data_IF_775880381663
#
_entry.id   IF_775880381663
#
_cell.length_a   1.000
_cell.length_b   1.000
_cell.length_c   1.000
_cell.angle_alpha   90.00
_cell.angle_beta   90.00
_cell.angle_gamma   90.00
#
_symmetry.space_group_name_H-M   'P 1'
#
loop_
_entity.id
_entity.type
_entity.pdbx_description
1 polymer ?
#
# COMPACT_ATOMS: atom_id res chain seq x y z
N UNK A 1 -17.94 -17.94 -18.63
CA UNK A 1 -17.57 -18.41 -17.48
C UNK A 1 -16.31 -17.63 -16.57
N UNK A 2 -15.91 -15.83 -17.49
CA UNK A 2 -15.13 -14.75 -16.82
C UNK A 2 -15.87 -14.28 -15.65
N UNK A 3 -17.54 -14.11 -16.10
CA UNK A 3 -18.34 -13.41 -15.42
C UNK A 3 -17.89 -14.18 -13.94
N UNK A 4 -17.68 -15.53 -13.56
CA UNK A 4 -18.16 -16.30 -12.59
C UNK A 4 -16.65 -16.15 -11.64
N UNK A 5 -15.68 -15.87 -12.31
CA UNK A 5 -14.37 -15.61 -11.60
C UNK A 5 -14.39 -14.45 -10.55
N UNK A 6 -14.67 -13.16 -11.50
CA UNK A 6 -14.52 -12.15 -11.35
C UNK A 6 -15.52 -12.51 -9.71
N UNK A 7 -16.58 -12.51 -10.46
CA UNK A 7 -17.92 -11.87 -8.67
C UNK A 7 -17.11 -12.84 -7.98
N UNK A 8 -16.76 -13.66 -7.84
CA UNK A 8 -15.76 -14.67 -6.81
C UNK A 8 -14.52 -14.15 -6.32
N UNK A 9 -14.05 -13.51 -7.25
CA UNK A 9 -12.57 -12.78 -6.42
C UNK A 9 -13.16 -11.49 -5.72
N UNK A 10 -13.87 -10.90 -5.97
CA UNK A 10 -14.94 -9.93 -5.87
C UNK A 10 -15.10 -10.24 -4.21
N UNK A 11 -15.93 -11.80 -3.99
CA UNK A 11 -16.64 -11.71 -3.24
C UNK A 11 -15.87 -12.28 -1.98
N UNK A 12 -14.98 -12.86 -2.05
CA UNK A 12 -13.36 -13.31 -1.55
C UNK A 12 -12.67 -11.95 -0.48
N UNK A 13 -12.75 -11.02 -1.75
CA UNK A 13 -12.00 -9.79 -0.81
C UNK A 13 -12.91 -8.78 0.30
N UNK A 14 -14.34 -9.16 -0.33
CA UNK A 14 -15.37 -8.33 1.09
C UNK A 14 -15.20 -9.69 2.46
N UNK A 15 -15.15 -10.54 1.83
CA UNK A 15 -15.33 -11.32 3.29
C UNK A 15 -13.33 -11.33 4.61
N UNK A 16 -12.62 -10.96 3.45
CA UNK A 16 -11.40 -10.58 4.41
C UNK A 16 -11.74 -9.45 4.73
N UNK A 17 -12.17 -8.05 4.46
CA UNK A 17 -12.23 -7.01 5.10
C UNK A 17 -13.29 -7.14 6.32
N UNK A 18 -13.68 -8.30 6.26
CA UNK A 18 -14.78 -8.48 7.79
C UNK A 18 -14.23 -8.49 8.90
N UNK A 19 -14.15 -7.69 9.69
CA UNK A 19 -13.34 -7.67 11.07
C UNK A 19 -14.39 -9.63 11.56
N UNK A 20 -14.85 -9.85 11.63
CA UNK A 20 -15.36 -11.12 12.14
C UNK A 20 -15.42 -12.33 11.42
N UNK A 21 -14.74 -12.24 9.75
CA UNK A 21 -13.93 -13.11 9.26
C UNK A 21 -13.15 -13.40 9.10
N UNK A 22 -12.48 -12.30 8.15
CA UNK A 22 -11.05 -12.27 8.02
C UNK A 22 -10.26 -12.78 7.11
N UNK A 23 -10.49 -14.54 6.73
CA UNK A 23 -10.13 -15.27 5.85
C UNK A 23 -11.50 -15.98 5.46
N UNK A 24 -11.15 -16.76 4.23
CA UNK A 24 -12.17 -17.60 3.90
C UNK A 24 -12.38 -18.49 4.40
N UNK A 25 -11.09 -19.31 4.70
CA UNK A 25 -11.00 -20.43 5.92
C UNK A 25 -12.20 -19.94 7.40
N UNK A 26 -12.08 -18.77 7.93
CA UNK A 26 -13.33 -18.62 8.97
C UNK A 26 -14.40 -18.52 8.04
N UNK A 27 -14.57 -17.67 7.28
CA UNK A 27 -15.74 -17.88 6.62
C UNK A 27 -16.27 -19.45 6.82
N UNK A 28 -15.70 -20.26 6.25
CA UNK A 28 -15.88 -21.63 6.09
C UNK A 28 -16.13 -22.26 7.34
N UNK A 29 -15.73 -22.14 8.07
CA UNK A 29 -16.03 -22.54 9.56
C UNK A 29 -17.15 -22.18 10.41
N UNK A 30 -17.45 -21.37 10.33
CA UNK A 30 -18.84 -20.66 10.55
C UNK A 30 -20.17 -21.03 9.62
N UNK A 31 -20.36 -20.97 8.93
CA UNK A 31 -20.74 -20.82 7.58
C UNK A 31 -21.39 -22.04 7.29
N UNK A 32 -20.46 -23.33 6.78
CA UNK A 32 -20.41 -24.62 6.25
C UNK A 32 -20.50 -25.40 7.21
N UNK A 33 -21.71 -26.12 7.66
CA UNK A 33 -21.95 -26.73 8.62
C UNK A 33 -20.51 -28.29 8.15
N UNK A 34 -20.70 -28.32 7.01
CA UNK A 34 -19.64 -29.52 6.28
C UNK A 34 -18.19 -29.66 6.63
N UNK A 35 -18.10 -28.48 6.64
CA UNK A 35 -16.73 -28.02 6.81
C UNK A 35 -16.00 -28.80 7.46
N UNK A 36 -14.90 -29.53 8.10
CA UNK A 36 -14.53 -30.19 8.97
C UNK A 36 -13.59 -29.96 9.82
N UNK A 37 -11.85 -28.91 8.52
CA UNK A 37 -10.78 -28.97 8.72
C UNK A 37 -10.70 -27.83 10.10
N UNK A 38 -10.30 -28.12 10.44
CA UNK A 38 -9.74 -27.23 11.72
C UNK A 38 -8.20 -26.98 11.88
N UNK A 39 -7.69 -25.51 12.20
CA UNK A 39 -6.96 -25.13 11.84
C UNK A 39 -6.39 -24.69 13.65
N UNK A 40 -5.40 -25.09 13.97
CA UNK A 40 -4.80 -23.95 15.29
C UNK A 40 -5.12 -22.68 15.53
N UNK A 41 -4.92 -22.14 16.38
CA UNK A 41 -5.30 -20.56 16.58
C UNK A 41 -4.05 -19.84 16.05
N UNK A 42 -2.85 -20.36 15.89
CA UNK A 42 -1.59 -19.54 15.08
C UNK A 42 -1.66 -19.70 13.30
N UNK A 43 -1.87 -20.87 13.19
CA UNK A 43 -2.26 -20.85 11.64
C UNK A 43 -3.51 -20.82 11.15
N UNK A 44 -4.88 -19.91 11.81
CA UNK A 44 -5.40 -18.94 11.39
C UNK A 44 -5.80 -17.42 11.63
N UNK A 45 -4.55 -17.17 12.27
CA UNK A 45 -3.74 -15.95 12.43
C UNK A 45 -2.69 -15.22 11.21
N UNK A 46 -2.14 -16.42 10.80
CA UNK A 46 -1.83 -16.21 9.20
C UNK A 46 -2.38 -16.63 8.30
N UNK A 47 -3.43 -17.18 8.43
CA UNK A 47 -4.47 -17.31 7.28
C UNK A 47 -5.01 -15.92 7.26
N UNK A 48 -5.52 -15.45 8.44
CA UNK A 48 -6.01 -14.18 8.19
C UNK A 48 -4.92 -12.87 7.88
N UNK A 49 -3.53 -13.26 8.26
CA UNK A 49 -2.94 -11.63 8.20
C UNK A 49 -2.85 -11.86 6.47
N UNK A 50 -2.20 -13.10 6.01
CA UNK A 50 -2.13 -12.89 4.64
C UNK A 50 -3.01 -12.59 3.37
N UNK A 51 -4.70 -12.80 3.70
CA UNK A 51 -6.03 -12.91 3.49
C UNK A 51 -6.00 -11.44 3.37
N UNK A 52 -6.12 -10.69 4.80
CA UNK A 52 -5.82 -8.98 4.93
C UNK A 52 -5.05 -8.44 4.02
N UNK A 53 -3.52 -8.89 4.15
CA UNK A 53 -2.45 -7.85 4.10
C UNK A 53 -1.83 -8.16 2.69
N UNK A 54 -2.04 -9.51 2.20
CA UNK A 54 -0.99 -9.85 1.23
C UNK A 54 -2.10 -10.15 -0.33
N UNK A 55 -3.29 -10.86 -0.02
CA UNK A 55 -4.12 -11.81 -1.03
C UNK A 55 -4.64 -10.54 -1.70
N UNK A 56 -4.75 -8.99 -1.50
CA UNK A 56 -5.26 -8.50 -2.27
C UNK A 56 -4.27 -8.40 -3.91
N UNK A 57 -3.25 -8.68 -4.02
CA UNK A 57 -2.68 -8.66 -4.81
C UNK A 57 -1.61 -7.49 -5.28
N UNK A 58 -1.38 -7.03 -3.97
CA UNK A 58 -0.47 -5.15 -4.89
C UNK A 58 0.71 -5.69 -4.79
N UNK A 59 1.53 -6.35 -4.22
CA UNK A 59 2.81 -6.63 -4.39
C UNK A 59 3.06 -8.23 -4.94
N UNK A 60 3.80 -8.92 -6.00
CA UNK A 60 4.27 -10.15 -5.87
C UNK A 60 4.83 -10.80 -4.93
N UNK A 61 5.81 -9.97 -4.60
CA UNK A 61 7.02 -10.46 -3.63
C UNK A 61 7.03 -11.64 -2.23
N UNK A 62 5.44 -11.07 -1.33
CA UNK A 62 5.56 -11.65 -0.37
C UNK A 62 4.91 -12.70 -0.70
N UNK A 63 3.87 -12.46 -1.77
CA UNK A 63 3.12 -14.00 -2.08
C UNK A 63 3.94 -14.99 -2.85
N UNK A 64 4.78 -14.70 -3.51
CA UNK A 64 6.05 -15.50 -4.66
C UNK A 64 7.37 -16.66 -2.75
N UNK A 65 7.07 -15.36 -2.20
CA UNK A 65 8.19 -15.93 -1.05
C UNK A 65 7.24 -17.02 -0.39
N UNK A 66 6.07 -16.55 -0.03
CA UNK A 66 4.86 -17.98 0.92
C UNK A 66 4.90 -19.05 -0.07
N UNK A 67 4.89 -18.93 -1.45
CA UNK A 67 4.80 -19.92 -2.36
C UNK A 67 5.96 -21.03 -2.20
N UNK A 68 7.40 -19.87 -1.91
CA UNK A 68 8.50 -20.74 -2.09
C UNK A 68 9.01 -21.55 -0.83
N UNK A 69 8.14 -20.95 0.36
CA UNK A 69 8.27 -21.49 1.63
C UNK A 69 7.36 -23.09 1.62
N UNK A 70 6.59 -23.39 0.75
CA UNK A 70 6.10 -24.28 0.68
C UNK A 70 6.80 -25.83 0.51
N UNK A 71 8.18 -25.27 -0.49
CA UNK A 71 9.03 -25.74 -1.22
C UNK A 71 10.45 -26.38 -0.88
N UNK A 72 11.00 -25.23 0.34
CA UNK A 72 12.08 -24.78 0.22
C UNK A 72 12.36 -24.57 2.01
N UNK A 73 13.03 -24.47 2.53
CA UNK A 73 13.30 -24.38 4.19
C UNK A 73 14.33 -22.97 4.74
N UNK A 74 15.59 -23.08 3.21
CA UNK A 74 16.78 -22.20 3.19
C UNK A 74 17.02 -21.54 1.85
N UNK A 75 17.42 -20.29 2.53
CA UNK A 75 18.03 -19.60 1.04
C UNK A 75 16.85 -18.69 0.28
N UNK A 76 15.89 -18.51 1.57
CA UNK A 76 14.47 -17.99 1.27
C UNK A 76 14.53 -16.66 0.24
N UNK A 77 15.13 -15.87 0.49
CA UNK A 77 15.22 -14.55 -0.11
C UNK A 77 16.43 -14.42 -1.31
N UNK A 78 17.38 -15.29 -1.43
CA UNK A 78 18.29 -15.81 -2.45
C UNK A 78 17.48 -16.41 -4.19
N UNK A 79 16.43 -17.46 -3.66
CA UNK A 79 15.39 -17.75 -4.69
C UNK A 79 14.66 -16.84 -4.91
N UNK A 80 13.86 -16.15 -3.93
CA UNK A 80 13.21 -15.59 -4.43
C UNK A 80 13.49 -14.66 -5.58
N UNK A 81 14.66 -13.61 -5.18
CA UNK A 81 15.19 -12.81 -6.17
C UNK A 81 15.47 -13.30 -7.36
N UNK A 82 15.87 -14.29 -7.68
CA UNK A 82 16.04 -15.46 -8.86
C UNK A 82 14.98 -15.59 -9.28
N UNK A 83 14.37 -15.82 -8.64
CA UNK A 83 12.26 -16.15 -9.46
C UNK A 83 11.99 -15.30 -9.85
N UNK A 84 11.86 -14.20 -9.05
CA UNK A 84 10.91 -12.78 -9.53
C UNK A 84 12.17 -12.32 -10.92
N UNK A 85 13.33 -12.15 -10.69
CA UNK A 85 14.16 -12.03 -11.88
C UNK A 85 13.70 -12.58 -13.26
N UNK A 86 13.85 -14.14 -13.10
CA UNK A 86 13.18 -15.01 -14.19
C UNK A 86 11.74 -14.37 -14.61
N UNK A 87 11.00 -15.14 -13.90
CA UNK A 87 9.55 -15.24 -14.03
C UNK A 87 8.83 -13.80 -14.03
N UNK A 88 9.27 -12.81 -13.86
CA UNK A 88 8.22 -11.32 -13.36
C UNK A 88 9.23 -10.22 -14.30
N UNK A 89 10.67 -10.30 -13.88
CA UNK A 89 11.52 -9.41 -14.35
C UNK A 89 11.96 -8.37 -14.06
N UNK A 90 11.37 -8.67 -12.35
CA UNK A 90 10.91 -7.57 -11.23
C UNK A 90 12.66 -8.05 -10.51
N UNK A 91 13.51 -7.29 -10.24
CA UNK A 91 14.64 -7.08 -9.26
C UNK A 91 14.10 -6.22 -8.10
N UNK A 92 14.63 -6.78 -7.07
CA UNK A 92 14.55 -6.61 -5.64
C UNK A 92 16.45 -5.75 -4.98
N UNK A 93 15.89 -4.51 -5.02
CA UNK A 93 17.07 -3.85 -4.49
C UNK A 93 17.26 -4.34 -2.97
N UNK A 94 17.83 -3.25 -2.34
CA UNK A 94 18.03 -3.30 -1.13
C UNK A 94 16.83 -3.05 -0.50
N UNK A 95 16.19 -1.56 -0.60
CA UNK A 95 15.23 -1.59 0.17
C UNK A 95 14.18 -2.13 0.37
N UNK A 96 13.92 -2.83 -1.21
CA UNK A 96 12.79 -3.81 -1.36
C UNK A 96 12.98 -5.25 -0.45
N UNK A 97 14.55 -5.59 -0.20
CA UNK A 97 14.41 -6.61 0.00
C UNK A 97 14.59 -6.14 1.18
N UNK A 98 14.82 -5.04 2.05
CA UNK A 98 14.90 -5.39 3.44
C UNK A 98 13.68 -4.99 4.38
N UNK A 99 12.30 -4.26 3.29
CA UNK A 99 11.17 -3.90 3.12
C UNK A 99 10.30 -5.73 3.50
N UNK A 100 10.56 -6.24 2.35
CA UNK A 100 10.11 -7.29 2.03
C UNK A 100 10.25 -8.56 3.36
N UNK A 101 11.75 -8.17 4.25
CA UNK A 101 12.11 -9.53 5.22
C UNK A 101 11.33 -8.72 6.20
N UNK A 102 11.26 -6.80 6.83
CA UNK A 102 10.42 -6.59 7.76
C UNK A 102 8.93 -7.12 7.85
N UNK A 103 8.27 -7.28 6.24
CA UNK A 103 6.90 -7.71 6.41
C UNK A 103 6.91 -9.10 6.52
N UNK A 104 7.91 -9.95 6.58
CA UNK A 104 7.74 -11.56 6.43
C UNK A 104 8.75 -12.53 7.83
N UNK A 105 8.98 -11.08 8.89
CA UNK A 105 9.44 -10.65 9.94
C UNK A 105 8.80 -10.13 11.32
N UNK A 106 7.11 -9.41 11.01
CA UNK A 106 6.74 -8.81 11.70
C UNK A 106 7.38 -7.69 12.10
N UNK A 107 8.35 -6.97 11.11
CA UNK A 107 8.97 -6.04 11.86
C UNK A 107 8.39 -4.87 11.29
N UNK A 108 7.78 -4.90 10.20
CA UNK A 108 7.03 -3.18 9.32
C UNK A 108 6.20 -2.96 9.73
N UNK A 109 5.25 -3.66 10.92
CA UNK A 109 4.12 -2.74 11.15
C UNK A 109 4.20 -2.08 12.62
N UNK A 110 3.67 -1.09 13.05
CA UNK A 110 3.73 -0.41 14.24
C UNK A 110 3.71 -1.29 15.56
N UNK A 111 3.90 -0.75 16.54
CA UNK A 111 3.63 -1.47 17.97
C UNK A 111 2.24 -2.62 17.94
N UNK A 112 1.45 -1.64 17.95
CA UNK A 112 -0.02 -2.23 18.08
C UNK A 112 -0.40 -3.60 17.48
N UNK A 113 -0.17 -2.75 15.74
CA UNK A 113 -0.36 -4.11 14.97
C UNK A 113 0.60 -5.85 14.59
N UNK A 114 2.00 -4.92 15.37
CA UNK A 114 2.40 -6.31 15.30
C UNK A 114 2.49 -7.02 16.02
N UNK A 115 1.22 -6.95 17.75
CA UNK A 115 0.83 -7.56 18.54
C UNK A 115 -0.18 -8.43 18.11
N UNK A 116 -1.03 -7.63 17.34
CA UNK A 116 -2.41 -8.62 16.89
C UNK A 116 -1.73 -9.85 15.75
N UNK A 117 -0.17 -9.55 15.26
CA UNK A 117 0.02 -10.43 14.40
C UNK A 117 1.16 -11.45 15.12
N UNK A 118 1.47 -11.25 15.86
CA UNK A 118 3.10 -11.61 16.88
C UNK A 118 3.35 -12.77 16.82
N UNK A 119 2.38 -14.12 16.31
CA UNK A 119 2.88 -15.38 15.16
C UNK A 119 3.02 -15.10 14.04
N UNK A 120 3.18 -14.37 13.15
CA UNK A 120 2.98 -14.14 11.70
C UNK A 120 4.43 -13.76 11.39
N UNK A 121 5.62 -14.48 12.07
CA UNK A 121 6.98 -14.66 11.52
C UNK A 121 7.45 -15.61 10.74
N UNK A 122 6.98 -15.23 9.30
CA UNK A 122 7.91 -16.16 8.27
C UNK A 122 9.44 -16.90 8.59
N UNK A 123 10.09 -15.87 8.22
CA UNK A 123 11.68 -16.00 8.16
C UNK A 123 12.27 -15.33 9.83
N UNK A 124 13.66 -16.64 9.16
CA UNK A 124 14.47 -16.70 10.54
C UNK A 124 15.78 -16.46 9.44
N UNK A 125 16.83 -15.18 10.24
CA UNK A 125 17.98 -15.02 9.58
C UNK A 125 19.04 -16.50 9.85
N UNK A 126 19.88 -16.43 8.60
CA UNK A 126 20.28 -18.01 8.50
C UNK A 126 21.86 -17.45 7.83
N UNK A 127 22.82 -16.83 8.75
CA UNK A 127 24.32 -16.49 8.05
C UNK A 127 24.04 -15.66 7.32
N UNK A 128 24.55 -15.75 5.89
CA UNK A 128 24.23 -14.73 4.52
C UNK A 128 22.49 -14.51 4.09
N UNK A 129 21.57 -15.45 4.55
CA UNK A 129 20.34 -15.27 3.63
C UNK A 129 19.19 -15.64 4.86
N UNK A 130 18.05 -15.97 4.34
CA UNK A 130 17.08 -16.11 5.90
C UNK A 130 16.38 -17.36 5.26
N UNK A 131 15.89 -18.55 6.41
CA UNK A 131 15.28 -19.53 6.18
C UNK A 131 13.74 -19.07 6.97
N UNK A 132 13.00 -20.31 6.64
CA UNK A 132 11.65 -20.08 7.32
C UNK A 132 12.02 -20.45 8.54
N UNK A 133 10.73 -19.58 10.08
CA UNK A 133 11.00 -19.43 11.15
C UNK A 133 10.26 -20.85 11.94
N UNK A 134 11.30 -20.78 12.91
CA UNK A 134 10.66 -22.27 13.59
C UNK A 134 9.27 -22.49 13.64
N UNK A 135 8.22 -21.47 14.40
CA UNK A 135 7.00 -21.43 14.07
C UNK A 135 5.97 -21.49 13.62
N UNK A 136 6.68 -20.70 12.13
CA UNK A 136 6.23 -20.93 10.33
C UNK A 136 6.19 -22.70 10.37
N UNK A 137 7.43 -23.08 10.25
CA UNK A 137 7.92 -24.56 10.23
C UNK A 137 6.97 -25.60 11.01
N UNK A 138 6.50 -25.21 11.76
CA UNK A 138 5.75 -25.94 12.55
C UNK A 138 4.23 -26.35 12.14
N UNK A 139 3.87 -25.45 11.71
CA UNK A 139 2.59 -25.19 10.76
C UNK A 139 2.59 -25.50 9.44
N UNK A 140 4.24 -25.51 8.43
CA UNK A 140 3.60 -26.00 7.82
C UNK A 140 4.21 -28.11 7.36
N UNK A 141 4.29 -28.59 8.88
CA UNK A 141 3.67 -29.60 9.15
C UNK A 141 2.51 -30.35 8.73
N UNK A 142 1.47 -28.89 8.95
CA UNK A 142 0.22 -29.50 8.68
C UNK A 142 -0.44 -29.61 7.25
N UNK A 143 -0.52 -30.73 6.46
CA UNK A 143 -1.15 -30.74 5.31
C UNK A 143 -2.32 -30.23 5.15
N UNK A 144 -3.24 -29.56 6.01
CA UNK A 144 -4.90 -29.06 5.24
C UNK A 144 -4.15 -27.49 5.68
N UNK A 145 -3.72 -27.22 6.20
CA UNK A 145 -3.13 -25.63 6.59
C UNK A 145 -2.14 -25.45 5.34
N UNK A 146 -1.21 -26.23 4.61
CA UNK A 146 -0.48 -25.85 3.50
C UNK A 146 -1.29 -25.73 2.33
N UNK A 147 -2.68 -26.67 2.05
CA UNK A 147 -3.50 -26.43 1.17
C UNK A 147 -4.12 -25.38 1.43
N UNK A 148 -4.98 -24.73 2.09
CA UNK A 148 -4.78 -23.57 2.40
C UNK A 148 -4.80 -22.16 1.99
N UNK A 149 -3.15 -22.70 2.41
CA UNK A 149 -2.20 -21.53 2.26
C UNK A 149 -1.82 -21.39 0.49
N UNK A 150 -1.41 -22.20 -0.03
CA UNK A 150 -1.68 -22.28 -0.98
C UNK A 150 -2.73 -21.96 -2.20
N UNK A 151 -3.82 -22.27 -1.78
CA UNK A 151 -4.73 -21.69 -2.93
C UNK A 151 -4.79 -19.99 -2.33
N UNK A 152 -4.83 -19.55 -1.41
CA UNK A 152 -4.73 -18.22 -0.63
C UNK A 152 -3.53 -17.64 -1.49
N UNK A 153 -2.91 -17.84 -1.49
CA UNK A 153 -1.38 -17.42 -2.23
C UNK A 153 -1.51 -17.37 -4.00
N UNK A 154 -1.82 -18.32 -4.77
CA UNK A 154 -2.49 -18.23 -6.05
C UNK A 154 -3.42 -17.66 -6.27
N UNK A 155 -4.70 -17.34 -5.31
CA UNK A 155 -5.57 -15.98 -5.76
C UNK A 155 -4.69 -14.81 -5.11
N UNK A 156 -4.00 -14.33 -4.47
CA UNK A 156 -3.68 -13.52 -4.45
C UNK A 156 -2.54 -13.06 -5.74
N UNK A 157 -1.99 -14.40 -5.91
CA UNK A 157 -0.95 -14.09 -7.42
C UNK A 157 -1.83 -13.67 -8.59
N UNK A 158 -2.91 -14.59 -8.63
CA UNK A 158 -3.83 -14.03 -9.56
C UNK A 158 -4.13 -13.19 -9.54
N UNK A 159 -4.77 -12.15 -8.17
CA UNK A 159 -5.11 -11.00 -8.57
C UNK A 159 -3.86 -9.69 -9.00
N UNK A 160 -2.32 -10.57 -8.16
CA UNK A 160 -1.75 -9.40 -8.89
C UNK A 160 -2.09 -9.40 -10.65
N UNK A 161 -1.36 -10.38 -11.58
CA UNK A 161 -1.55 -10.59 -12.43
C UNK A 161 -2.74 -9.82 -13.50
N UNK A 162 -4.17 -9.84 -12.56
CA UNK A 162 -4.89 -8.99 -12.94
C UNK A 162 -4.72 -7.49 -12.93
N UNK A 163 -4.60 -7.35 -12.00
CA UNK A 163 -4.47 -6.03 -11.38
C UNK A 163 -3.56 -5.21 -11.20
N UNK A 164 -2.25 -5.70 -10.87
CA UNK A 164 -1.00 -5.20 -10.14
C UNK A 164 0.49 -4.98 -11.16
N UNK A 165 0.25 -6.30 -12.03
CA UNK A 165 1.41 -6.64 -13.05
C UNK A 165 1.94 -5.11 -13.81
N UNK A 166 0.93 -4.19 -14.16
CA UNK A 166 1.39 -3.20 -15.25
C UNK A 166 1.47 -1.94 -14.18
N UNK A 167 3.06 -2.19 -13.43
CA UNK A 167 3.44 -1.09 -12.44
C UNK A 167 3.84 0.46 -13.40
N UNK A 168 3.64 1.19 -12.64
CA UNK A 168 3.95 2.84 -12.78
C UNK A 168 5.28 3.35 -13.23
N UNK A 169 6.23 2.77 -14.02
CA UNK A 169 7.12 3.15 -14.35
C UNK A 169 8.12 2.23 -13.81
N UNK A 170 8.86 2.48 -12.79
CA UNK A 170 10.06 1.73 -11.67
C UNK A 170 9.35 1.46 -10.17
N UNK A 171 7.99 2.04 -10.27
CA UNK A 171 7.40 1.58 -8.69
C UNK A 171 6.74 0.19 -8.94
N UNK A 172 6.41 -0.46 -7.74
CA UNK A 172 5.55 -1.17 -7.47
C UNK A 172 4.05 -0.36 -7.35
N UNK A 173 3.58 0.54 -7.64
CA UNK A 173 2.27 0.66 -7.74
C UNK A 173 1.61 0.79 -9.10
N UNK A 174 0.53 0.97 -9.47
CA UNK A 174 -0.23 0.97 -10.78
C UNK A 174 -1.36 2.10 -10.54
N UNK A 175 -0.97 3.28 -11.89
CA UNK A 175 -2.30 3.95 -11.97
C UNK A 175 -3.62 3.59 -11.82
N UNK A 176 -4.27 4.67 -11.16
CA UNK A 176 -5.97 4.75 -10.68
C UNK A 176 -6.30 3.24 -9.86
N UNK A 177 -5.33 2.65 -9.43
CA UNK A 177 -5.58 2.02 -8.28
C UNK A 177 -5.71 2.26 -7.15
N UNK A 178 -6.54 1.80 -6.14
CA UNK A 178 -6.28 2.47 -4.74
C UNK A 178 -5.42 1.52 -4.00
N UNK A 179 -4.62 2.49 -2.44
CA UNK A 179 -3.96 2.30 -1.81
C UNK A 179 -4.27 3.24 -0.69
N UNK A 180 -3.95 2.03 0.65
CA UNK A 180 -3.74 3.21 1.87
C UNK A 180 -2.61 3.25 2.45
N UNK A 181 -2.49 4.33 2.99
CA UNK A 181 -1.24 4.38 3.99
C UNK A 181 -0.34 3.72 4.10
N UNK A 182 -0.85 2.27 4.85
CA UNK A 182 0.03 1.07 4.50
C UNK A 182 0.32 0.58 3.62
N UNK A 183 -0.04 0.58 2.54
CA UNK A 183 0.30 0.11 1.19
C UNK A 183 1.51 1.16 0.61
N UNK A 184 1.12 2.44 0.55
CA UNK A 184 1.81 2.94 0.03
C UNK A 184 3.42 3.27 0.57
N UNK A 185 3.69 3.09 2.55
CA UNK A 185 4.81 2.94 2.88
C UNK A 185 5.04 1.45 2.29
N UNK A 186 4.35 0.18 2.23
CA UNK A 186 5.06 -1.49 1.47
C UNK A 186 5.83 -0.77 0.48
N UNK A 187 4.66 -0.45 -0.51
CA UNK A 187 5.01 -0.56 -2.29
C UNK A 187 5.89 0.56 -2.12
N UNK A 188 6.32 1.56 -1.72
CA UNK A 188 7.82 2.73 -1.59
C UNK A 188 8.84 2.01 -0.83
N UNK A 189 8.40 0.84 -0.76
CA UNK A 189 9.82 0.14 0.71
C UNK A 189 10.39 1.00 1.74
N UNK A 190 9.79 1.51 2.49
CA UNK A 190 9.78 2.19 3.32
C UNK A 190 9.90 1.00 4.55
N UNK A 191 11.01 1.03 5.45
CA UNK A 191 12.25 0.12 6.29
C UNK A 191 10.59 -0.35 7.22
N UNK A 192 9.78 0.66 7.60
CA UNK A 192 8.68 0.51 8.41
C UNK A 192 7.27 1.12 8.17
N UNK A 193 6.19 0.57 8.68
CA UNK A 193 5.10 1.31 8.48
C UNK A 193 5.20 2.60 9.23
N UNK A 194 4.16 3.42 8.81
CA UNK A 194 3.59 5.06 9.62
C UNK A 194 2.18 5.11 9.73
N UNK A 195 2.12 5.36 11.24
CA UNK A 195 0.09 5.57 10.86
C UNK A 195 0.03 7.00 10.49
N UNK A 196 -1.74 7.10 10.13
CA UNK A 196 -1.67 8.04 9.43
C UNK A 196 -1.66 9.50 10.06
N UNK A 197 -1.24 9.50 11.06
CA UNK A 197 -1.61 10.82 12.24
C UNK A 197 0.02 11.19 11.73
N UNK A 198 1.22 10.23 11.76
CA UNK A 198 2.24 11.01 11.68
C UNK A 198 2.57 11.25 10.38
N UNK A 199 2.05 10.95 8.79
CA UNK A 199 2.46 11.06 7.75
C UNK A 199 1.47 13.03 7.61
N UNK A 200 0.28 12.48 8.27
CA UNK A 200 -0.90 14.02 8.24
C UNK A 200 -0.55 14.98 6.64
N UNK A 201 -1.48 14.28 5.52
CA UNK A 201 -0.86 14.01 4.53
C UNK A 201 0.37 14.24 3.30
N UNK A 202 1.43 14.43 4.20
CA UNK A 202 2.54 14.02 3.24
C UNK A 202 3.63 13.73 4.67
N UNK A 203 4.75 12.84 3.80
CA UNK A 203 5.67 12.43 4.69
C UNK A 203 7.19 12.02 3.65
N UNK A 204 8.20 12.70 3.88
CA UNK A 204 8.99 12.28 2.81
C UNK A 204 10.16 11.03 4.01
N UNK A 205 10.46 9.99 3.34
CA UNK A 205 11.36 9.49 3.59
C UNK A 205 13.07 9.62 3.09
N UNK A 206 13.60 9.49 3.73
CA UNK A 206 15.12 9.76 3.45
C UNK A 206 15.56 8.73 3.49
N UNK A 207 15.32 7.59 3.85
CA UNK A 207 16.07 5.91 3.10
C UNK A 207 15.81 5.78 1.58
N UNK A 208 14.62 5.85 1.69
CA UNK A 208 13.95 5.24 0.11
C UNK A 208 13.56 6.26 -1.22
N UNK A 209 13.93 7.94 -0.35
CA UNK A 209 14.05 9.38 -1.14
C UNK A 209 12.43 9.13 -1.63
N UNK A 210 11.63 8.82 -0.83
CA UNK A 210 10.24 9.20 -1.46
C UNK A 210 9.44 9.99 -0.79
N UNK A 211 8.30 10.40 -1.42
CA UNK A 211 7.69 11.81 -0.91
C UNK A 211 5.94 11.56 -0.87
N UNK A 212 5.32 10.49 -0.56
CA UNK A 212 3.70 10.62 -0.95
C UNK A 212 2.93 11.36 -0.66
N UNK A 213 2.23 12.36 -0.94
CA UNK A 213 1.17 13.24 -1.11
C UNK A 213 -0.22 12.49 -1.15
N UNK A 214 -0.88 12.64 0.02
CA UNK A 214 -2.04 12.26 0.06
C UNK A 214 -3.23 13.37 0.12
N UNK A 215 -4.70 13.51 -0.52
CA UNK A 215 -5.07 14.62 -0.79
C UNK A 215 -6.60 14.29 -0.33
N UNK A 216 -7.31 14.51 -0.21
CA UNK A 216 -8.71 14.48 0.14
C UNK A 216 -9.58 15.57 -0.74
N UNK A 217 -9.23 15.41 -1.31
CA UNK A 217 -10.49 16.28 -2.64
C UNK A 217 -11.83 16.30 -2.24
N UNK A 218 -12.08 17.63 -1.64
CA UNK A 218 -13.85 18.01 -1.29
C UNK A 218 -13.95 19.38 -2.03
N UNK A 219 -15.10 19.20 -3.00
CA UNK A 219 -15.33 20.14 -3.54
C UNK A 219 -16.85 21.30 -3.05
N UNK A 220 -16.83 22.00 -2.08
CA UNK A 220 -17.59 22.95 -1.53
C UNK A 220 -18.35 23.36 -2.59
N UNK A 221 -19.59 23.60 -3.07
CA UNK A 221 -20.33 24.30 -3.72
C UNK A 221 -21.15 25.80 -3.00
N UNK A 222 -20.43 25.73 -2.20
CA UNK A 222 -20.84 27.05 -1.19
C UNK A 222 -19.46 28.06 -1.07
N UNK A 223 -19.20 28.64 -1.23
CA UNK A 223 -17.83 29.65 -0.78
C UNK A 223 -18.46 30.75 -0.57
N UNK A 224 -18.38 30.53 0.94
CA UNK A 224 -17.65 31.52 2.12
C UNK A 224 -16.61 32.14 1.72
N UNK A 225 -16.24 33.60 1.55
CA UNK A 225 -15.05 34.57 1.62
C UNK A 225 -14.07 33.63 2.74
N UNK A 226 -14.41 32.76 3.54
CA UNK A 226 -13.52 32.05 4.97
C UNK A 226 -12.38 31.21 3.80
N UNK A 227 -12.88 30.47 3.04
CA UNK A 227 -12.06 29.51 2.63
C UNK A 227 -11.36 29.48 0.69
N UNK A 228 -10.76 30.07 0.75
CA UNK A 228 -10.32 30.60 -0.09
C UNK A 228 -9.15 29.90 -1.00
N UNK A 229 -8.51 28.54 -0.11
CA UNK A 229 -7.33 28.03 0.06
C UNK A 229 -7.82 26.58 0.08
N UNK A 230 -7.59 25.86 -1.09
CA UNK A 230 -7.89 24.58 -1.09
C UNK A 230 -7.39 23.66 -2.04
N UNK A 231 -6.92 22.33 -2.07
CA UNK A 231 -6.57 21.39 -3.08
C UNK A 231 -7.07 21.30 -4.31
N UNK A 232 -7.34 21.76 -5.42
CA UNK A 232 -7.52 21.88 -6.56
C UNK A 232 -6.94 21.17 -7.87
N UNK A 233 -7.56 21.13 -8.74
CA UNK A 233 -7.42 20.64 -10.02
C UNK A 233 -7.59 21.78 -10.96
N UNK A 234 -6.58 22.02 -11.58
CA UNK A 234 -6.49 23.20 -12.68
C UNK A 234 -6.86 22.71 -14.06
N UNK A 235 -6.00 21.21 -14.75
CA UNK A 235 -6.55 20.99 -15.62
C UNK A 235 -5.97 19.10 -15.15
N UNK A 236 -6.18 18.02 -15.95
CA UNK A 236 -6.27 16.55 -16.19
C UNK A 236 -4.50 16.30 -15.26
N UNK A 237 -3.61 17.27 -15.66
CA UNK A 237 -2.57 17.02 -15.39
C UNK A 237 -1.72 18.04 -14.76
N UNK A 238 -2.76 19.19 -14.40
CA UNK A 238 -2.44 20.22 -13.29
C UNK A 238 -3.25 20.88 -11.53
N UNK A 239 -2.43 20.32 -10.49
CA UNK A 239 -3.00 20.59 -9.50
C UNK A 239 -2.51 21.46 -8.17
N UNK A 240 -3.11 22.26 -7.87
CA UNK A 240 -2.42 23.29 -7.06
C UNK A 240 -2.99 22.79 -5.60
N UNK A 241 -2.11 22.45 -4.41
CA UNK A 241 -2.26 21.46 -3.44
C UNK A 241 -1.44 22.29 -2.46
N UNK A 242 -2.11 22.41 -1.27
CA UNK A 242 -1.22 23.15 -0.01
C UNK A 242 -0.27 22.70 0.87
N UNK A 243 0.63 22.93 1.63
CA UNK A 243 1.34 22.50 2.73
C UNK A 243 1.06 22.21 4.12
N UNK A 244 1.08 21.65 4.98
CA UNK A 244 0.89 21.64 6.20
C UNK A 244 0.68 23.01 6.93
N UNK A 245 0.30 23.64 8.03
CA UNK A 245 -0.02 24.50 8.26
C UNK A 245 1.36 24.74 9.40
N UNK A 246 1.40 26.17 9.05
CA UNK A 246 2.85 26.48 10.08
C UNK A 246 4.23 26.51 8.87
N UNK A 247 4.15 26.14 7.64
CA UNK A 247 4.68 26.56 6.79
C UNK A 247 5.42 27.17 5.69
N UNK A 248 6.29 27.88 5.51
CA UNK A 248 6.95 28.66 4.64
C UNK A 248 7.94 28.70 4.08
N UNK A 249 8.26 29.04 2.52
CA UNK A 249 8.88 29.05 1.79
C UNK A 249 10.64 28.15 1.96
N UNK A 250 10.79 28.26 3.03
CA UNK A 250 12.22 27.84 4.34
C UNK A 250 12.27 26.80 4.90
N UNK A 251 10.58 26.49 5.04
CA UNK A 251 10.68 25.18 5.68
C UNK A 251 11.43 24.22 4.73
N UNK A 252 11.93 22.86 5.78
CA UNK A 252 12.53 21.34 4.75
C UNK A 252 11.75 20.79 4.02
N UNK A 253 10.33 20.37 4.51
CA UNK A 253 9.27 20.00 3.34
C UNK A 253 9.22 20.73 2.09
N UNK A 254 8.74 21.77 2.40
CA UNK A 254 8.64 22.86 0.97
C UNK A 254 9.96 22.85 0.44
N UNK A 255 11.05 22.92 0.24
CA UNK A 255 12.36 23.04 0.28
C UNK A 255 12.24 21.56 -0.38
N UNK A 256 12.13 20.36 -0.19
CA UNK A 256 12.34 18.91 -0.67
C UNK A 256 11.31 18.92 -1.71
N UNK A 257 10.06 19.56 -1.52
CA UNK A 257 9.26 19.60 -3.03
C UNK A 257 9.80 20.41 -3.65
N UNK A 258 10.20 21.80 -3.37
CA UNK A 258 10.19 22.73 -4.92
C UNK A 258 11.48 22.30 -5.39
N UNK A 259 12.44 21.22 -4.55
CA UNK A 259 14.00 21.14 -5.28
C UNK A 259 13.54 19.11 -5.83
N UNK A 260 12.64 18.76 -5.79
CA UNK A 260 12.58 17.43 -5.76
C UNK A 260 13.98 16.61 -6.15
N UNK A 261 13.72 16.98 -8.27
CA UNK A 261 14.39 16.50 -9.10
C UNK A 261 16.14 16.77 -8.86
N UNK A 262 15.69 18.30 -8.14
CA UNK A 262 17.77 18.13 -8.12
C UNK A 262 18.23 17.48 -7.02
N UNK A 263 17.33 17.31 -6.25
CA UNK A 263 17.64 16.37 -4.76
C UNK A 263 17.24 14.30 -4.90
N UNK A 264 16.95 14.22 -6.46
CA UNK A 264 16.12 12.83 -6.20
C UNK A 264 15.11 12.13 -5.80
N UNK A 265 14.67 13.19 -5.32
CA UNK A 265 12.74 12.68 -4.16
C UNK A 265 12.02 12.21 -5.26
N UNK A 266 11.63 11.22 -5.14
CA UNK A 266 10.31 11.09 -6.09
C UNK A 266 9.01 10.76 -5.16
N UNK A 267 8.15 11.92 -5.72
CA UNK A 267 6.48 12.59 -5.07
C UNK A 267 5.75 12.21 -6.04
N UNK A 268 5.21 11.51 -5.24
CA UNK A 268 3.89 10.47 -5.03
C UNK A 268 2.51 10.92 -5.31
N UNK A 269 1.52 11.20 -5.83
CA UNK A 269 -0.05 11.91 -5.74
C UNK A 269 -0.60 10.44 -5.73
N UNK A 270 -1.73 10.59 -4.25
CA UNK A 270 -2.68 9.94 -3.75
C UNK A 270 -3.87 10.64 -3.69
N UNK A 271 -4.84 10.37 -4.20
CA UNK A 271 -6.42 11.38 -4.08
C UNK A 271 -7.06 10.76 -4.00
N UNK A 272 -8.28 11.01 -2.59
CA UNK A 272 -9.64 10.51 -2.72
C UNK A 272 -10.83 11.41 -2.64
N UNK A 273 -12.13 10.99 -3.29
CA UNK A 273 -12.98 12.00 -3.07
C UNK A 273 -13.48 11.76 -1.68
N UNK A 274 -13.55 12.87 -1.19
CA UNK A 274 -14.52 13.23 0.47
C UNK A 274 -13.95 11.92 1.36
N UNK A 275 -13.77 12.65 2.66
CA UNK A 275 -13.62 11.78 3.50
C UNK A 275 -14.79 11.17 4.55
N UNK A 276 -16.09 11.53 4.44
CA UNK A 276 -16.90 10.83 4.88
C UNK A 276 -17.40 9.81 4.56
N UNK A 277 -17.06 9.21 3.27
CA UNK A 277 -17.22 7.89 2.72
C UNK A 277 -16.37 7.22 3.99
N UNK A 278 -17.14 6.34 4.99
CA UNK A 278 -17.12 5.69 5.70
C UNK A 278 -16.80 3.81 5.68
N UNK A 279 -16.88 4.47 4.41
CA UNK A 279 -16.46 2.70 3.70
C UNK A 279 -14.92 2.51 3.18
N UNK A 280 -14.27 3.34 3.04
CA UNK A 280 -12.88 3.31 2.34
C UNK A 280 -11.93 4.31 2.83
N UNK A 281 -10.65 3.79 3.26
CA UNK A 281 -9.31 4.07 3.55
C UNK A 281 -8.58 4.43 2.33
N UNK A 282 -9.09 3.91 1.51
CA UNK A 282 -7.86 3.86 0.05
C UNK A 282 -7.91 5.26 -0.41
N UNK A 283 -7.15 5.29 -1.32
CA UNK A 283 -6.56 6.68 -2.32
C UNK A 283 -6.40 5.86 -3.80
N UNK A 284 -7.10 6.85 -4.69
CA UNK A 284 -6.64 6.69 -6.23
C UNK A 284 -4.88 7.13 -6.46
N UNK A 285 -4.37 6.41 -6.51
CA UNK A 285 -2.76 6.59 -7.06
C UNK A 285 -2.70 7.27 -8.78
N UNK A 286 -2.44 8.64 -8.64
CA UNK A 286 -2.51 9.33 -9.39
C UNK A 286 -1.11 9.47 -9.98
N UNK A 287 0.23 8.67 -9.75
CA UNK A 287 1.25 8.86 -10.37
C UNK A 287 2.11 10.10 -9.52
N UNK A 288 3.46 10.31 -10.17
CA UNK A 288 4.43 11.14 -10.06
C UNK A 288 3.86 12.19 -10.52
N UNK A 289 4.81 13.42 -9.69
CA UNK A 289 4.23 14.54 -9.26
C UNK A 289 5.33 15.35 -9.77
N UNK A 290 5.55 17.17 -9.92
CA UNK A 290 7.00 17.77 -10.11
C UNK A 290 6.54 18.83 -9.76
N UNK A 291 7.03 19.42 -8.46
CA UNK A 291 6.60 21.25 -8.93
C UNK A 291 7.09 22.28 -9.62
N UNK A 292 6.09 22.75 -9.76
CA UNK A 292 6.60 23.57 -11.22
C UNK A 292 7.44 24.91 -11.03
N UNK A 293 7.57 25.30 -9.64
CA UNK A 293 8.44 26.60 -9.47
C UNK A 293 7.19 27.57 -8.82
N UNK A 294 5.67 27.25 -9.09
CA UNK A 294 4.84 28.79 -9.20
C UNK A 294 4.46 27.91 -7.58
N UNK A 295 5.44 28.36 -6.16
CA UNK A 295 4.67 28.20 -5.28
C UNK A 295 4.59 29.93 -4.46
N UNK A 296 3.50 30.02 -3.90
CA UNK A 296 3.16 31.13 -3.00
C UNK A 296 3.15 30.87 -1.92
N UNK A 297 3.50 31.33 -0.73
CA UNK A 297 3.12 31.49 0.88
C UNK A 297 2.69 32.64 1.24
N UNK A 298 1.28 32.00 1.59
CA UNK A 298 0.03 32.61 2.42
C UNK A 298 0.03 32.64 3.93
N UNK A 299 -0.79 33.70 4.64
CA UNK A 299 -1.79 33.52 6.09
C UNK A 299 -2.66 32.40 6.21
N UNK A 300 -2.85 31.68 6.68
CA UNK A 300 -4.25 30.72 6.27
C UNK A 300 -4.93 31.37 7.35
N UNK A 301 -6.76 31.60 6.47
CA UNK A 301 -7.62 32.15 7.38
C UNK A 301 -7.90 31.78 8.03
N UNK A 302 -8.47 32.91 9.36
CA UNK A 302 -8.73 32.74 10.74
C UNK A 302 -7.73 32.29 11.36
N UNK A 303 -6.07 32.56 11.24
CA UNK A 303 -5.12 32.07 11.97
C UNK A 303 -4.13 32.94 11.64
N UNK A 304 -2.79 32.74 12.51
CA UNK A 304 -1.52 33.15 12.49
C UNK A 304 -0.49 32.69 12.15
N UNK A 305 -1.15 31.45 11.87
CA UNK A 305 -0.07 30.68 10.68
C UNK A 305 0.10 30.64 9.29
N UNK A 306 1.29 30.19 8.93
CA UNK A 306 1.65 30.28 7.14
C UNK A 306 1.07 29.12 6.86
N UNK A 307 1.20 28.93 5.47
CA UNK A 307 1.32 27.84 4.62
C UNK A 307 1.46 28.19 3.42
N UNK A 308 1.71 26.87 2.43
CA UNK A 308 2.52 27.43 1.14
C UNK A 308 1.80 26.55 -0.03
N UNK A 309 1.11 27.38 -1.32
CA UNK A 309 0.25 26.86 -2.19
C UNK A 309 1.52 26.09 -3.40
N UNK A 310 1.26 25.08 -3.32
CA UNK A 310 2.24 24.95 -4.44
C UNK A 310 1.66 24.42 -5.74
N UNK A 311 2.15 24.75 -7.35
CA UNK A 311 1.77 23.97 -8.25
C UNK A 311 2.32 22.87 -8.63
N UNK A 312 1.71 22.03 -8.74
CA UNK A 312 1.99 20.56 -9.28
C UNK A 312 2.27 20.44 -11.21
N UNK A 313 2.90 19.60 -11.35
CA UNK A 313 2.69 19.28 -12.99
C UNK A 313 2.55 17.00 -12.49
N UNK A 314 1.36 16.95 -13.15
CA UNK A 314 1.40 15.31 -12.87
C UNK A 314 2.26 14.78 -13.99
N UNK A 315 2.94 13.82 -14.11
CA UNK A 315 4.09 13.38 -14.82
C UNK A 315 3.38 12.53 -16.39
N UNK A 316 1.97 11.80 -15.66
CA UNK A 316 0.61 11.34 -16.06
C UNK A 316 -0.35 12.12 -16.35
N UNK A 317 -1.21 13.18 -17.07
CA UNK A 317 -2.42 13.31 -16.80
C UNK A 317 -3.23 12.13 -16.21
N UNK A 318 -4.34 12.72 -15.45
CA UNK A 318 -5.05 11.75 -14.90
C UNK A 318 -6.41 11.33 -15.83
N UNK A 319 -6.42 10.09 -16.36
CA UNK A 319 -7.64 9.55 -17.16
C UNK A 319 -9.28 10.15 -16.66
N UNK A 320 -9.59 10.25 -17.97
CA UNK A 320 -10.47 11.43 -17.74
C UNK A 320 -11.33 11.21 -17.09
N UNK A 321 -12.08 9.99 -17.05
CA UNK A 321 -13.19 8.86 -16.00
C UNK A 321 -12.63 9.32 -14.54
N UNK A 322 -11.47 9.07 -14.03
CA UNK A 322 -11.35 9.02 -12.62
C UNK A 322 -11.20 10.90 -12.47
N UNK A 323 -10.43 11.65 -13.30
CA UNK A 323 -10.55 13.29 -13.00
C UNK A 323 -12.07 13.80 -13.16
N UNK A 324 -12.85 13.14 -13.84
CA UNK A 324 -14.60 13.68 -14.10
C UNK A 324 -15.34 12.91 -12.03
N UNK A 325 -14.56 11.86 -11.93
CA UNK A 325 -15.51 11.24 -10.68
C UNK A 325 -14.83 12.54 -10.04
N UNK A 326 -13.25 12.43 -9.64
CA UNK A 326 -12.97 13.48 -8.66
C UNK A 326 -13.25 15.02 -8.58
N UNK A 327 -13.39 15.43 -9.72
CA UNK A 327 -14.10 16.83 -9.68
C UNK A 327 -14.97 17.13 -10.22
N UNK A 328 -16.08 16.10 -10.47
CA UNK A 328 -17.69 16.54 -10.18
C UNK A 328 -18.34 15.86 -9.06
N UNK A 329 -19.12 16.08 -8.38
CA UNK A 329 -20.25 15.48 -7.67
C UNK A 329 -20.79 14.07 -8.20
#
# INVERSE_FOLDING_TARGET
MFLNLLTFYTAKIRIFNNNSLGSYYKFLVKYEKEYTIRLSEDEEKVIEFISKKLASGKRIHELELLKRTLQYRHRIIGRLQKHLSEKYHCEMDEHCTENVINMMTNEFPTSAAKKTYAQCVFLKKEQDDYGISDVYGKMLQNPEFCAILEELVDFGISRYKVNYSYHYQDTNLVLYQKYTYEDACRLLNWERNEVPLNIGGYKYDKKTKTFPIFINYDKQDNISDTTKYEDHFVAENRLIAISKSGRSMDSEDVQNFLNATKRGIDVQLFVRKNKDDKISKEFYYLGRVIATGNAKQFVMPNTDKTAVEIEWELETPVREDIYQYIVNE
#
